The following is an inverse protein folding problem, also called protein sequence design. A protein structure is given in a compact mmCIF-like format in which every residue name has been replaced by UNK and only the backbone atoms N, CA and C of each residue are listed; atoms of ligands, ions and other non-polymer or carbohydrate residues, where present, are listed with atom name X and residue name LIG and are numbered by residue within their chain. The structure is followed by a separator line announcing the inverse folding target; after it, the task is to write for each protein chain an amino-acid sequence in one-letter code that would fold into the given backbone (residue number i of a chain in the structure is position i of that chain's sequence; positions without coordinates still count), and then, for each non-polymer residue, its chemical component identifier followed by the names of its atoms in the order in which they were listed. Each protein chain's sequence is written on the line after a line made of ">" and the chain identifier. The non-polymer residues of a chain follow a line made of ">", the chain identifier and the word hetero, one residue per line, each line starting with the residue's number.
data_IF_909461051591
#
_entry.id   IF_909461051591
#
_cell.length_a   1.000
_cell.length_b   1.000
_cell.length_c   1.000
_cell.angle_alpha   90.00
_cell.angle_beta   90.00
_cell.angle_gamma   90.00
#
_symmetry.space_group_name_H-M   'P 1'
#
loop_
_entity.id
_entity.type
_entity.pdbx_description
1 polymer ?
#
# COMPACT_ATOMS: atom_id res chain seq x y z
N UNK A 1 -0.63 11.30 29.94
CA UNK A 1 -2.22 11.06 28.53
C UNK A 1 -3.23 11.46 29.67
N UNK A 2 -3.92 12.59 28.89
CA UNK A 2 -5.36 12.95 29.49
C UNK A 2 -6.53 12.85 28.14
N UNK A 3 -7.82 12.13 28.67
CA UNK A 3 -8.55 11.90 27.91
C UNK A 3 -9.76 12.58 28.87
N UNK A 4 -10.45 13.18 27.34
CA UNK A 4 -11.15 14.28 27.88
C UNK A 4 -12.48 14.89 26.81
N UNK A 5 -13.84 14.36 26.84
CA UNK A 5 -14.81 15.17 26.17
C UNK A 5 -14.65 16.32 25.50
N UNK A 6 -15.00 16.99 24.51
CA UNK A 6 -14.68 18.18 23.78
C UNK A 6 -15.42 19.14 24.57
N UNK A 7 -16.25 19.21 25.61
CA UNK A 7 -17.00 19.89 26.13
C UNK A 7 -16.16 20.30 27.32
N UNK A 8 -15.55 18.87 27.63
CA UNK A 8 -14.87 19.24 29.28
C UNK A 8 -12.92 19.74 28.56
N UNK A 9 -13.04 19.70 27.59
CA UNK A 9 -11.71 20.12 27.15
C UNK A 9 -11.87 21.93 27.32
N UNK A 10 -12.53 22.84 27.59
CA UNK A 10 -13.13 24.21 27.18
C UNK A 10 -12.02 24.85 28.45
N UNK A 11 -11.45 25.60 27.87
CA UNK A 11 -10.20 26.32 28.80
C UNK A 11 -9.03 26.00 29.23
N UNK A 12 -9.02 24.64 28.56
CA UNK A 12 -7.50 23.66 28.65
C UNK A 12 -7.16 23.91 27.18
N UNK A 13 -5.31 23.44 27.80
CA UNK A 13 -4.62 23.63 26.06
C UNK A 13 -3.54 22.58 26.08
N UNK A 14 -2.98 21.75 25.02
CA UNK A 14 -2.56 21.27 24.75
C UNK A 14 -1.43 21.25 23.43
N UNK A 15 -0.02 20.25 24.06
CA UNK A 15 0.97 20.71 22.77
C UNK A 15 0.37 19.83 21.32
N UNK A 16 0.30 18.54 21.68
CA UNK A 16 -0.56 17.55 21.21
C UNK A 16 -1.99 17.41 21.32
N UNK A 17 -2.68 17.61 20.39
CA UNK A 17 -4.56 16.56 20.76
C UNK A 17 -4.98 15.75 19.42
N UNK A 18 -5.48 15.01 19.53
CA UNK A 18 -5.81 13.94 18.77
C UNK A 18 -7.26 14.07 19.13
N UNK A 19 -7.84 14.76 17.61
CA UNK A 19 -9.59 14.41 17.94
C UNK A 19 -10.39 13.02 17.06
N UNK A 20 -10.85 12.38 18.52
CA UNK A 20 -11.10 10.78 17.43
C UNK A 20 -12.60 10.65 17.13
N UNK A 21 -12.84 9.66 16.18
CA UNK A 21 -14.77 9.55 16.12
C UNK A 21 -15.48 10.56 15.37
N UNK A 22 -14.51 11.31 14.59
CA UNK A 22 -15.15 12.20 13.62
C UNK A 22 -15.75 11.97 12.23
N UNK A 23 -16.99 11.61 12.55
CA UNK A 23 -17.93 10.73 11.62
C UNK A 23 -19.55 11.36 12.08
N UNK A 24 -20.24 11.64 11.00
CA UNK A 24 -21.38 12.00 10.97
C UNK A 24 -22.33 10.81 11.68
N UNK A 25 -23.21 11.30 12.78
CA UNK A 25 -24.33 10.66 13.61
C UNK A 25 -23.01 10.55 15.16
N UNK A 26 -22.02 11.21 15.01
CA UNK A 26 -21.08 11.32 16.18
C UNK A 26 -20.90 12.43 16.27
N UNK A 27 -20.14 13.47 15.20
CA UNK A 27 -20.24 14.78 15.68
C UNK A 27 -19.96 15.16 13.99
N UNK A 28 -21.36 16.29 13.52
CA UNK A 28 -22.32 15.78 14.56
C UNK A 28 -23.61 14.84 15.09
N UNK A 29 -23.72 15.01 16.40
CA UNK A 29 -24.35 13.78 16.92
C UNK A 29 -25.67 14.02 15.96
N UNK A 30 -26.40 12.78 16.18
CA UNK A 30 -28.19 12.46 15.40
C UNK A 30 -28.80 12.79 15.80
N UNK A 31 -28.79 13.82 16.98
CA UNK A 31 -29.93 13.93 17.39
C UNK A 31 -29.45 16.26 17.20
N UNK A 32 -28.74 16.28 16.46
CA UNK A 32 -28.65 17.93 16.20
C UNK A 32 -29.27 18.18 14.52
N UNK A 33 -30.75 18.27 14.50
CA UNK A 33 -31.56 18.08 13.45
C UNK A 33 -31.91 19.51 13.17
N UNK A 34 -31.82 20.89 13.98
CA UNK A 34 -31.83 22.09 13.51
C UNK A 34 -30.65 22.88 13.38
N UNK A 35 -30.62 23.64 12.38
CA UNK A 35 -29.52 24.75 11.83
C UNK A 35 -28.71 24.92 13.25
N UNK A 36 -29.58 25.55 14.39
CA UNK A 36 -28.88 25.87 15.25
C UNK A 36 -28.16 24.83 16.30
N UNK A 37 -28.81 23.85 16.41
CA UNK A 37 -28.24 22.57 17.30
C UNK A 37 -26.87 22.09 16.15
N UNK A 38 -27.02 22.34 14.95
CA UNK A 38 -25.87 22.05 13.74
C UNK A 38 -24.29 23.01 14.54
N UNK A 39 -24.83 24.18 14.24
CA UNK A 39 -23.92 25.31 14.23
C UNK A 39 -23.25 25.05 16.08
N UNK A 40 -23.89 24.81 17.07
CA UNK A 40 -23.63 24.45 18.07
C UNK A 40 -22.32 22.75 18.56
N UNK A 41 -22.85 22.28 17.19
CA UNK A 41 -22.01 21.25 17.32
C UNK A 41 -20.57 21.81 16.47
N UNK A 42 -20.97 22.77 15.54
CA UNK A 42 -19.78 23.15 15.02
C UNK A 42 -18.83 23.71 15.73
N UNK A 43 -19.41 24.88 16.93
CA UNK A 43 -18.68 25.30 18.23
C UNK A 43 -17.99 24.51 18.50
N UNK A 44 -18.65 23.29 19.22
CA UNK A 44 -18.04 21.84 20.03
C UNK A 44 -16.46 21.46 19.37
N UNK A 45 -16.39 21.30 18.28
CA UNK A 45 -15.76 21.05 17.20
C UNK A 45 -14.13 21.93 16.92
N UNK A 46 -14.67 23.52 16.54
CA UNK A 46 -13.89 24.09 17.11
C UNK A 46 -13.49 24.45 18.29
N UNK A 47 -13.96 24.00 19.30
CA UNK A 47 -12.88 24.70 20.79
C UNK A 47 -12.15 23.40 20.91
N UNK A 48 -12.40 22.04 20.46
CA UNK A 48 -12.10 21.02 19.84
C UNK A 48 -10.59 21.07 19.43
N UNK A 49 -10.57 21.82 18.14
CA UNK A 49 -9.46 21.93 17.12
C UNK A 49 -9.02 23.08 18.16
N UNK A 50 -9.09 24.33 18.63
CA UNK A 50 -8.33 25.29 19.46
C UNK A 50 -7.30 25.31 20.47
N UNK A 51 -7.85 23.80 21.10
CA UNK A 51 -7.14 23.15 22.37
C UNK A 51 -5.46 23.11 21.99
N UNK A 52 -5.21 22.35 20.69
CA UNK A 52 -4.00 22.05 20.09
C UNK A 52 -3.19 23.66 20.19
N UNK A 53 -1.89 23.05 20.50
CA UNK A 53 -1.01 24.63 20.77
C UNK A 53 0.48 24.59 19.28
N UNK A 54 0.71 23.19 19.09
CA UNK A 54 1.59 22.32 18.02
C UNK A 54 0.89 21.62 16.90
N UNK A 55 0.13 20.33 17.27
CA UNK A 55 -0.12 19.63 16.88
C UNK A 55 -1.66 19.24 17.22
N UNK A 56 -2.40 19.01 15.78
CA UNK A 56 -3.58 18.67 16.26
C UNK A 56 -3.62 17.19 14.87
N UNK A 57 -3.76 16.32 15.78
CA UNK A 57 -4.53 14.86 14.68
C UNK A 57 -6.28 15.09 14.79
N UNK A 58 -6.69 14.80 13.55
CA UNK A 58 -8.41 14.16 13.54
C UNK A 58 -8.60 12.90 12.91
N UNK A 59 -9.08 12.03 13.20
CA UNK A 59 -9.35 10.62 12.96
C UNK A 59 -10.93 10.32 12.76
N UNK A 60 -11.41 9.51 11.83
CA UNK A 60 -12.63 9.33 11.38
C UNK A 60 -12.75 7.77 11.73
N UNK A 61 -13.89 6.71 11.45
CA UNK A 61 -13.71 5.28 11.89
C UNK A 61 -14.52 5.23 10.22
N UNK A 62 -14.00 3.92 9.39
CA UNK A 62 -14.46 3.25 8.27
C UNK A 62 -16.34 2.54 8.61
N UNK A 63 -16.12 2.30 9.72
CA UNK A 63 -17.08 1.27 10.43
C UNK A 63 -16.64 1.31 11.87
N UNK A 64 -18.01 1.21 12.68
CA UNK A 64 -17.92 0.63 13.97
C UNK A 64 -17.47 -0.68 14.74
N UNK A 65 -17.63 -1.44 13.66
CA UNK A 65 -17.41 -2.91 14.09
C UNK A 65 -17.15 -3.59 12.09
N UNK A 66 -15.82 -5.01 12.39
CA UNK A 66 -15.43 -5.05 10.85
C UNK A 66 -17.11 -5.67 10.90
N UNK A 67 -17.05 -5.76 9.28
CA UNK A 67 -18.19 -5.65 8.19
C UNK A 67 -19.45 -4.84 8.47
N UNK A 68 -19.35 -4.06 9.62
CA UNK A 68 -20.72 -3.36 10.02
C UNK A 68 -21.06 -2.03 9.09
N UNK A 69 -22.14 -1.16 8.80
CA UNK A 69 -22.40 -0.05 8.00
C UNK A 69 -21.20 1.01 7.73
N UNK A 70 -21.10 1.33 6.32
CA UNK A 70 -20.05 2.50 6.48
C UNK A 70 -20.42 3.83 7.07
N UNK A 71 -19.67 4.01 7.71
CA UNK A 71 -19.71 5.82 8.37
C UNK A 71 -19.11 6.91 7.15
N UNK A 72 -20.29 7.98 7.50
CA UNK A 72 -19.82 9.21 6.50
C UNK A 72 -18.52 10.02 7.72
N UNK A 73 -17.71 10.49 7.03
CA UNK A 73 -16.60 11.42 7.60
C UNK A 73 -17.58 12.28 8.25
N UNK A 74 -17.20 13.30 9.34
CA UNK A 74 -18.19 14.40 9.49
C UNK A 74 -17.50 15.28 8.39
N UNK A 75 -19.41 16.25 8.84
CA UNK A 75 -19.18 17.24 7.69
C UNK A 75 -18.63 18.56 7.67
N UNK A 76 -17.94 18.72 8.99
CA UNK A 76 -17.28 19.93 9.27
C UNK A 76 -16.14 19.64 8.88
N UNK A 77 -15.45 18.53 8.74
CA UNK A 77 -14.44 18.59 8.19
C UNK A 77 -14.29 19.11 6.69
N UNK A 78 -12.77 20.05 6.17
CA UNK A 78 -12.75 20.12 5.47
C UNK A 78 -13.04 19.04 4.22
N UNK A 79 -13.34 19.22 3.15
CA UNK A 79 -13.46 18.74 2.71
C UNK A 79 -12.28 18.39 1.31
N UNK A 80 -11.43 17.31 2.00
CA UNK A 80 -9.95 17.02 1.17
C UNK A 80 -10.43 16.68 -0.04
N UNK A 81 -10.36 16.86 -1.03
CA UNK A 81 -10.29 16.82 -2.13
C UNK A 81 -9.01 15.54 -2.44
N UNK A 82 -9.69 14.15 -2.09
CA UNK A 82 -8.70 12.88 -2.34
C UNK A 82 -8.40 13.63 -3.98
N UNK A 83 -7.17 13.91 -3.71
CA UNK A 83 -7.23 14.94 -5.50
C UNK A 83 -7.65 13.88 -6.44
N UNK A 84 -8.22 15.04 -7.08
CA UNK A 84 -9.03 14.50 -8.66
C UNK A 84 -9.72 13.68 -8.68
N UNK A 85 -10.98 13.94 -8.92
CA UNK A 85 -12.17 13.25 -9.70
C UNK A 85 -13.35 13.90 -9.93
N UNK A 86 -12.97 14.62 -11.51
CA UNK A 86 -14.19 15.29 -11.53
C UNK A 86 -15.97 14.25 -11.82
N UNK A 87 -16.81 14.86 -11.51
CA UNK A 87 -18.11 14.46 -11.65
C UNK A 87 -18.56 14.02 -13.21
N UNK A 88 -18.12 13.17 -14.03
CA UNK A 88 -18.15 12.92 -15.06
C UNK A 88 -19.33 11.14 -15.39
N UNK A 89 -20.69 11.44 -15.70
CA UNK A 89 -21.37 9.94 -16.47
C UNK A 89 -20.95 8.96 -15.53
N UNK A 90 -22.52 8.42 -15.92
CA UNK A 90 -23.31 7.26 -15.46
C UNK A 90 -22.51 6.41 -16.69
N UNK A 91 -21.61 4.86 -16.51
CA UNK A 91 -21.36 4.16 -17.07
C UNK A 91 -21.01 3.25 -15.51
N UNK A 92 -21.98 1.94 -15.77
CA UNK A 92 -21.52 0.58 -15.21
C UNK A 92 -19.77 0.45 -15.66
N UNK A 93 -18.85 -0.19 -14.51
CA UNK A 93 -17.87 -1.37 -14.77
C UNK A 93 -17.35 -1.47 -13.62
N UNK A 94 -17.04 -2.49 -13.04
CA UNK A 94 -16.01 -3.19 -12.48
C UNK A 94 -15.48 -3.35 -10.80
N UNK A 95 -15.91 -3.43 -10.03
CA UNK A 95 -15.66 -4.16 -8.41
C UNK A 95 -13.97 -3.70 -9.02
N UNK A 96 -13.51 -2.72 -8.05
CA UNK A 96 -12.15 -2.20 -7.99
C UNK A 96 -11.45 -2.99 -6.72
N UNK A 97 -10.13 -3.46 -6.99
CA UNK A 97 -9.96 -4.21 -5.64
C UNK A 97 -9.43 -3.27 -4.71
N UNK A 98 -10.35 -4.02 -3.23
CA UNK A 98 -10.03 -2.83 -2.03
C UNK A 98 -8.42 -2.47 -2.06
N UNK A 99 -8.06 -1.36 -1.97
CA UNK A 99 -7.30 -0.67 -1.87
C UNK A 99 -6.36 -0.85 -0.48
N UNK A 100 -5.40 -1.65 -0.53
CA UNK A 100 -4.61 -2.40 0.58
C UNK A 100 -4.11 -1.08 1.24
N UNK A 101 -4.58 -1.01 2.42
CA UNK A 101 -3.77 0.14 3.58
C UNK A 101 -2.68 0.32 3.33
N UNK A 102 -2.06 1.25 3.09
CA UNK A 102 -1.07 1.83 2.72
C UNK A 102 0.10 1.47 4.08
N UNK A 103 0.79 0.29 3.82
CA UNK A 103 1.59 0.37 5.12
C UNK A 103 2.75 0.87 5.06
N UNK A 104 2.86 1.30 6.28
CA UNK A 104 4.25 1.95 6.55
C UNK A 104 5.70 1.18 6.09
N UNK A 105 6.20 1.41 5.31
CA UNK A 105 7.10 0.11 5.13
C UNK A 105 8.46 1.14 5.65
N UNK A 106 8.94 0.75 6.37
CA UNK A 106 10.21 1.21 6.64
C UNK A 106 11.34 0.82 5.84
N UNK A 107 12.74 1.50 5.64
CA UNK A 107 13.69 1.35 4.97
C UNK A 107 14.65 0.11 5.58
N UNK A 108 15.02 -0.65 5.18
CA UNK A 108 15.46 -1.70 6.45
C UNK A 108 17.36 -1.71 6.42
N UNK A 109 17.89 -0.74 6.24
CA UNK A 109 19.03 -0.58 6.21
C UNK A 109 19.25 0.77 7.48
N UNK A 110 18.56 1.83 7.40
CA UNK A 110 18.35 2.72 8.02
C UNK A 110 17.26 2.97 9.08
N UNK A 111 16.02 2.15 9.00
CA UNK A 111 14.47 2.60 9.71
C UNK A 111 13.94 3.54 9.10
N UNK A 112 14.40 4.52 8.10
CA UNK A 112 13.53 5.96 8.23
C UNK A 112 12.09 5.69 6.76
N UNK A 113 11.20 5.80 7.17
CA UNK A 113 9.79 6.06 6.62
C UNK A 113 10.65 5.87 5.08
N UNK A 114 9.55 5.10 4.21
CA UNK A 114 9.89 4.90 3.06
C UNK A 114 8.42 5.68 2.04
N UNK A 115 8.82 7.09 1.80
CA UNK A 115 7.65 7.82 1.38
C UNK A 115 7.24 7.10 -0.10
N UNK A 116 8.34 7.36 -0.69
CA UNK A 116 8.40 7.00 -2.93
C UNK A 116 7.93 5.61 -2.75
N UNK A 117 6.96 5.89 -3.70
CA UNK A 117 6.94 4.19 -4.15
C UNK A 117 7.89 3.18 -4.71
N UNK A 118 9.43 3.73 -5.44
CA UNK A 118 10.10 3.15 -5.98
C UNK A 118 10.92 2.85 -4.29
N UNK A 119 11.21 3.40 -3.57
CA UNK A 119 11.63 3.40 -2.38
C UNK A 119 10.82 2.04 -1.45
N UNK A 120 9.65 2.02 -1.26
CA UNK A 120 8.72 0.70 -0.61
C UNK A 120 8.69 -0.52 -1.57
N UNK A 121 8.99 -0.20 -2.66
CA UNK A 121 8.98 -1.41 -3.60
C UNK A 121 10.61 -1.79 -3.46
N UNK A 122 11.82 -1.28 -3.29
CA UNK A 122 12.92 -1.55 -2.89
C UNK A 122 13.10 -1.95 -1.93
N UNK A 123 12.50 -1.52 -0.46
CA UNK A 123 12.75 -1.78 0.90
C UNK A 123 13.73 -0.90 1.07
N UNK A 124 14.16 -0.27 0.49
CA UNK A 124 15.72 0.73 1.14
C UNK A 124 15.41 2.44 0.01
N UNK A 125 15.66 3.35 1.25
CA UNK A 125 15.85 4.80 0.70
C UNK A 125 16.90 4.76 -0.46
N UNK A 126 16.91 5.63 -1.79
CA UNK A 126 17.77 6.38 -2.54
C UNK A 126 19.26 6.46 -2.09
N UNK A 127 19.24 6.91 -0.68
CA UNK A 127 20.45 7.15 0.42
C UNK A 127 21.22 6.09 0.55
N UNK A 128 20.61 4.72 0.82
CA UNK A 128 21.00 3.78 1.49
C UNK A 128 22.07 2.73 0.66
N UNK A 129 23.36 1.70 1.01
CA UNK A 129 23.78 1.31 -0.33
C UNK A 129 23.14 0.66 -0.93
N UNK A 130 24.28 0.08 -1.86
CA UNK A 130 23.06 -0.78 -2.57
C UNK A 130 24.06 -2.07 -2.61
N UNK A 131 23.62 -3.14 -2.61
CA UNK A 131 24.12 -4.42 -2.22
C UNK A 131 23.71 -5.11 -4.10
N UNK A 132 23.51 -4.36 -4.99
CA UNK A 132 23.28 -5.32 -6.23
C UNK A 132 24.50 -6.08 -6.42
N UNK A 133 23.72 -7.37 -6.91
CA UNK A 133 24.49 -8.13 -7.36
C UNK A 133 24.01 -8.33 -8.97
N UNK A 134 24.89 -7.32 -10.10
CA UNK A 134 24.74 -7.30 -11.80
C UNK A 134 24.85 -8.79 -12.33
N UNK A 135 25.19 -9.46 -11.81
CA UNK A 135 25.14 -10.89 -12.17
C UNK A 135 23.89 -12.00 -12.25
N UNK A 136 23.50 -11.33 -10.83
CA UNK A 136 22.42 -12.72 -10.61
C UNK A 136 20.80 -11.41 -11.26
N UNK A 137 21.15 -10.24 -11.04
CA UNK A 137 19.99 -9.19 -11.71
C UNK A 137 20.38 -9.49 -13.75
N UNK A 138 21.38 -9.77 -14.41
CA UNK A 138 21.13 -10.11 -15.57
C UNK A 138 21.03 -11.67 -16.05
N UNK A 139 20.82 -12.77 -14.66
CA UNK A 139 20.33 -14.03 -14.87
C UNK A 139 18.48 -14.02 -14.60
N UNK A 140 19.19 -13.35 -13.82
CA UNK A 140 16.76 -12.66 -13.35
C UNK A 140 16.42 -12.49 -14.30
N UNK A 141 16.89 -11.57 -15.36
CA UNK A 141 16.26 -10.12 -16.58
C UNK A 141 16.21 -11.28 -17.76
N UNK A 142 17.42 -12.04 -17.86
CA UNK A 142 17.11 -12.88 -19.07
C UNK A 142 15.88 -14.51 -18.68
N UNK A 143 16.29 -14.76 -17.11
CA UNK A 143 14.91 -15.78 -17.37
C UNK A 143 13.47 -15.12 -17.71
N UNK A 144 13.31 -14.20 -16.97
CA UNK A 144 11.92 -13.19 -17.24
C UNK A 144 11.35 -12.84 -18.35
N UNK A 145 12.18 -12.85 -19.39
CA UNK A 145 12.65 -12.52 -21.11
C UNK A 145 11.81 -14.11 -21.21
N UNK A 146 12.48 -15.26 -21.41
CA UNK A 146 12.50 -16.10 -21.84
C UNK A 146 11.18 -17.09 -21.16
N UNK A 147 10.90 -17.05 -20.06
CA UNK A 147 9.29 -16.94 -19.47
C UNK A 147 8.61 -16.75 -19.92
N UNK A 148 8.84 -15.09 -20.49
CA UNK A 148 7.68 -14.46 -20.66
C UNK A 148 7.41 -14.68 -21.81
N UNK A 149 8.27 -14.89 -22.76
CA UNK A 149 7.94 -15.03 -24.25
C UNK A 149 7.47 -16.55 -24.03
N UNK A 150 7.40 -17.77 -23.51
CA UNK A 150 7.20 -18.60 -23.49
C UNK A 150 5.57 -18.84 -23.06
N UNK A 151 5.47 -17.81 -22.17
CA UNK A 151 3.72 -17.57 -21.80
C UNK A 151 3.24 -16.45 -23.01
N UNK A 152 3.80 -16.04 -23.65
CA UNK A 152 3.02 -14.89 -24.61
C UNK A 152 2.75 -13.81 -23.62
N UNK A 153 3.08 -13.17 -22.41
CA UNK A 153 2.77 -12.23 -21.88
C UNK A 153 4.38 -11.31 -21.67
N UNK A 154 3.55 -9.64 -21.22
CA UNK A 154 4.77 -9.08 -21.40
C UNK A 154 5.92 -9.15 -20.31
N UNK A 155 7.14 -9.18 -20.25
CA UNK A 155 8.33 -9.74 -19.15
C UNK A 155 7.47 -8.90 -18.11
N UNK A 156 7.12 -7.69 -17.87
CA UNK A 156 6.42 -7.48 -16.23
C UNK A 156 6.08 -7.82 -15.87
N UNK A 157 4.70 -9.02 -16.04
CA UNK A 157 3.79 -9.65 -15.68
C UNK A 157 4.27 -10.36 -15.27
N UNK A 158 5.25 -11.15 -15.30
CA UNK A 158 6.18 -12.33 -14.31
C UNK A 158 6.72 -11.50 -13.24
N UNK A 159 7.44 -10.49 -13.04
CA UNK A 159 8.52 -9.80 -12.21
C UNK A 159 8.48 -7.80 -13.19
N UNK A 160 8.53 -7.64 -12.39
CA UNK A 160 8.70 -6.20 -12.19
C UNK A 160 10.15 -5.96 -12.08
N UNK A 161 10.92 -4.78 -12.70
CA UNK A 161 12.40 -4.23 -12.80
C UNK A 161 12.62 -4.13 -10.90
N UNK A 162 11.51 -3.44 -10.48
CA UNK A 162 11.82 -3.32 -9.09
C UNK A 162 12.30 -4.88 -8.01
N UNK A 163 11.33 -5.43 -8.79
CA UNK A 163 11.20 -6.77 -8.01
C UNK A 163 12.64 -7.45 -8.42
N UNK A 164 12.62 -7.53 -9.88
CA UNK A 164 14.35 -8.31 -10.03
C UNK A 164 15.71 -7.23 -9.08
N UNK A 165 15.30 -6.00 -8.88
CA UNK A 165 16.81 -5.32 -8.26
C UNK A 165 16.49 -5.82 -6.42
N UNK A 166 15.47 -6.07 -5.98
CA UNK A 166 15.19 -6.41 -4.49
C UNK A 166 15.57 -7.92 -4.54
N UNK A 167 14.92 -8.80 -5.53
CA UNK A 167 16.06 -9.57 -5.45
C UNK A 167 18.02 -10.27 -5.85
N UNK A 168 17.68 -9.27 -6.46
CA UNK A 168 19.64 -9.33 -6.46
C UNK A 168 20.47 -8.68 -5.49
N UNK A 169 19.68 -8.10 -4.67
CA UNK A 169 20.04 -7.09 -3.62
C UNK A 169 20.10 -8.07 -2.55
N UNK A 170 19.06 -9.19 -2.33
CA UNK A 170 18.97 -9.66 -0.76
C UNK A 170 19.02 -11.27 -1.11
N UNK A 171 19.27 -11.54 -2.04
CA UNK A 171 19.74 -13.08 -2.00
C UNK A 171 18.90 -13.99 -1.49
N UNK A 172 17.23 -14.10 -1.36
CA UNK A 172 16.78 -15.04 -0.57
C UNK A 172 17.05 -16.29 -0.45
N UNK A 173 17.52 -17.02 0.42
CA UNK A 173 17.61 -18.52 0.70
C UNK A 173 16.44 -19.11 0.65
N UNK A 174 15.21 -19.07 1.09
CA UNK A 174 14.06 -19.87 1.09
C UNK A 174 12.89 -19.14 0.48
N UNK A 175 11.77 -19.94 0.50
CA UNK A 175 10.56 -19.29 0.27
C UNK A 175 9.81 -18.12 0.90
N UNK A 176 10.36 -18.03 2.43
CA UNK A 176 9.84 -17.34 3.33
C UNK A 176 10.32 -15.79 2.60
N UNK A 177 11.41 -15.85 2.31
CA UNK A 177 12.29 -14.55 2.29
C UNK A 177 11.61 -13.91 0.83
N UNK A 178 11.44 -14.82 -0.62
CA UNK A 178 10.51 -14.32 -0.96
C UNK A 178 9.51 -13.56 -1.22
N UNK A 179 8.27 -14.07 -0.17
CA UNK A 179 6.91 -13.93 -0.11
C UNK A 179 7.29 -12.00 0.62
N UNK A 180 8.42 -11.75 2.05
CA UNK A 180 9.08 -10.68 2.16
C UNK A 180 9.30 -9.62 1.06
N UNK A 181 8.95 -9.52 -0.62
CA UNK A 181 9.46 -9.05 -0.98
C UNK A 181 8.51 -8.75 -2.27
N UNK A 182 8.21 -7.28 -1.93
CA UNK A 182 7.44 -6.96 -2.56
C UNK A 182 7.28 -6.86 -4.39
N UNK A 183 6.04 -7.48 -4.59
CA UNK A 183 5.83 -7.82 -5.89
C UNK A 183 5.45 -9.61 -5.57
N UNK A 184 6.03 -9.85 -4.72
CA UNK A 184 5.87 -11.11 -4.77
C UNK A 184 4.91 -12.19 -3.99
N UNK A 185 3.20 -12.34 -4.94
CA UNK A 185 2.31 -13.00 -4.20
C UNK A 185 2.84 -14.28 -3.94
N UNK A 186 1.41 -15.08 -3.11
CA UNK A 186 1.37 -16.45 -2.94
C UNK A 186 1.27 -17.14 -4.09
N UNK A 187 0.65 -16.15 -5.19
CA UNK A 187 0.34 -16.93 -6.90
C UNK A 187 1.57 -17.01 -7.37
N UNK A 188 2.85 -16.12 -6.99
CA UNK A 188 3.83 -15.60 -8.08
C UNK A 188 4.87 -17.11 -7.55
N UNK A 189 4.79 -17.01 -6.08
CA UNK A 189 5.38 -17.85 -5.42
C UNK A 189 5.16 -19.55 -6.05
N UNK A 190 4.29 -19.82 -5.85
CA UNK A 190 3.94 -21.35 -6.27
C UNK A 190 4.38 -21.57 -8.08
N UNK A 191 4.45 -20.39 -9.03
CA UNK A 191 4.41 -20.76 -10.16
C UNK A 191 5.84 -20.42 -10.15
N UNK A 192 6.84 -19.49 -9.85
CA UNK A 192 8.54 -18.85 -10.15
C UNK A 192 8.93 -19.38 -8.76
N UNK A 193 8.72 -19.46 -7.43
CA UNK A 193 9.42 -19.60 -6.58
C UNK A 193 10.77 -20.60 -6.82
N UNK A 194 10.74 -21.38 -7.01
CA UNK A 194 11.98 -22.29 -7.16
C UNK A 194 12.49 -22.41 -8.26
N UNK A 195 12.64 -21.52 -9.45
CA UNK A 195 12.93 -21.10 -10.36
C UNK A 195 14.27 -20.20 -10.13
N UNK A 196 13.09 -19.01 -9.23
CA UNK A 196 13.87 -17.71 -8.58
C UNK A 196 15.08 -18.40 -7.68
N UNK A 197 15.13 -19.24 -6.63
CA UNK A 197 15.91 -19.68 -5.80
C UNK A 197 16.88 -20.88 -6.31
N UNK A 198 16.47 -21.16 -7.43
CA UNK A 198 17.75 -22.00 -8.65
C UNK A 198 18.53 -20.80 -8.77
N UNK A 199 17.96 -20.06 -9.41
CA UNK A 199 18.88 -19.11 -9.99
C UNK A 199 19.61 -17.80 -8.79
N UNK A 200 19.24 -17.67 -7.80
CA UNK A 200 19.69 -17.04 -6.50
C UNK A 200 20.74 -18.63 -6.14
N UNK A 201 20.97 -19.47 -6.33
CA UNK A 201 21.46 -20.42 -6.03
C UNK A 201 23.12 -20.80 -6.63
N UNK A 202 22.70 -20.10 -8.28
CA UNK A 202 24.09 -19.82 -9.11
C UNK A 202 23.15 -21.26 -9.92
N UNK A 203 21.67 -21.36 -10.39
CA UNK A 203 21.92 -22.38 -11.82
C UNK A 203 21.44 -21.84 -12.88
N UNK A 204 21.84 -21.94 -14.23
CA UNK A 204 21.95 -21.46 -15.36
C UNK A 204 20.56 -21.01 -15.70
N UNK A 205 20.06 -20.00 -16.44
CA UNK A 205 19.02 -20.10 -17.30
C UNK A 205 18.13 -21.11 -17.82
N UNK A 206 19.37 -21.77 -18.55
CA UNK A 206 19.04 -22.96 -19.60
C UNK A 206 18.09 -23.96 -19.27
N UNK A 207 18.96 -24.35 -17.67
CA UNK A 207 18.48 -25.65 -16.65
C UNK A 207 16.88 -25.79 -15.80
N UNK A 208 16.18 -24.10 -16.40
CA UNK A 208 15.23 -23.62 -15.64
C UNK A 208 13.85 -23.14 -16.51
N UNK A 209 14.38 -23.56 -17.78
CA UNK A 209 13.21 -23.00 -18.89
C UNK A 209 13.13 -24.27 -19.42
N UNK A 210 11.60 -24.99 -19.69
CA UNK A 210 11.97 -26.06 -20.33
C UNK A 210 11.39 -25.11 -21.75
N UNK A 211 12.49 -26.05 -23.54
CA UNK A 211 12.39 -25.62 -24.39
C UNK A 211 10.88 -26.52 -24.71
N UNK A 212 10.28 -25.41 -25.47
CA UNK A 212 9.51 -25.83 -26.47
C UNK A 212 9.17 -27.39 -27.22
N UNK A 213 8.53 -28.43 -27.08
CA UNK A 213 8.56 -29.54 -28.19
C UNK A 213 8.50 -29.19 -29.05
N UNK A 214 9.25 -30.03 -30.51
CA UNK A 214 9.64 -29.67 -31.89
C UNK A 214 8.47 -29.34 -32.79
N UNK A 215 8.87 -28.46 -33.72
CA UNK A 215 8.13 -28.33 -35.28
C UNK A 215 7.58 -29.77 -35.09
N UNK A 216 6.14 -29.25 -35.46
CA UNK A 216 5.08 -29.85 -36.26
C UNK A 216 5.72 -30.26 -37.76
N UNK A 217 6.29 -31.73 -38.03
CA UNK A 217 6.51 -32.25 -39.54
C UNK A 217 5.46 -32.17 -40.77
N UNK A 218 5.96 -31.42 -41.58
CA UNK A 218 5.96 -31.97 -42.96
C UNK A 218 5.80 -33.40 -42.90
N UNK A 219 4.75 -33.85 -43.57
CA UNK A 219 4.57 -35.12 -44.48
C UNK A 219 3.51 -35.98 -44.08
N UNK A 220 2.47 -35.27 -44.90
CA UNK A 220 1.47 -36.29 -46.33
C UNK A 220 0.42 -36.12 -46.39
#
# INVERSE_FOLDING_TARGET
>A
MTLASLHSAKGLEWDAVFVVGLSDGTLPTTYAKTPEALEEERRLLYVGVTRARQWLWLSYAQSRAPGGRPRRPCRFLPQFERGGGERGGTAALSRRPERRRAQVVSCRVCGATLLAGADRKLGRCATCPSTLDEDLFARLSEWRVRVAGAQKVPAYVVFTDATLVALAERRPTGPQDLVAIAGIGPRKLSLYGDAVLALVGGASVDDLVPEEPPEKSSAK
#
